data_IF_988637738482
#
_entry.id   IF_988637738482
#
_cell.length_a   1.000
_cell.length_b   1.000
_cell.length_c   1.000
_cell.angle_alpha   90.00
_cell.angle_beta   90.00
_cell.angle_gamma   90.00
#
_symmetry.space_group_name_H-M   'P 1'
#
loop_
_entity.id
_entity.type
_entity.pdbx_description
1 polymer ?
#
# COMPACT_ATOMS: atom_id res chain seq x y z
N UNK A 1 -12.17 -8.69 -11.62
CA UNK A 1 -13.08 -7.33 -11.30
C UNK A 1 -13.11 -7.60 -9.25
N UNK A 2 -13.11 -6.94 -9.00
CA UNK A 2 -13.30 -6.76 -7.39
C UNK A 2 -14.37 -7.44 -6.80
N UNK A 3 -15.50 -7.36 -7.50
CA UNK A 3 -16.70 -8.15 -6.90
C UNK A 3 -16.72 -9.50 -7.57
N UNK A 4 -16.20 -9.83 -8.46
CA UNK A 4 -16.18 -11.31 -8.64
C UNK A 4 -15.45 -12.70 -7.54
N UNK A 5 -14.35 -11.49 -6.78
CA UNK A 5 -13.41 -12.22 -5.61
C UNK A 5 -14.46 -12.59 -4.94
N UNK A 6 -15.40 -11.71 -4.43
CA UNK A 6 -16.70 -11.94 -3.02
C UNK A 6 -16.83 -13.27 -3.14
N UNK A 7 -17.59 -14.19 -1.86
CA UNK A 7 -18.32 -15.09 -1.81
C UNK A 7 -19.76 -14.85 -2.73
N UNK A 8 -20.66 -15.52 -2.67
CA UNK A 8 -21.81 -15.49 -3.55
C UNK A 8 -22.62 -15.30 -2.35
N UNK A 9 -22.81 -15.66 -1.06
CA UNK A 9 -23.54 -14.45 0.10
C UNK A 9 -22.92 -13.48 -0.14
N UNK A 10 -21.67 -13.05 -0.09
CA UNK A 10 -21.51 -11.36 0.02
C UNK A 10 -22.08 -10.69 -1.01
N UNK A 11 -21.82 -11.45 -2.20
CA UNK A 11 -22.53 -10.64 -3.73
C UNK A 11 -24.07 -10.72 -3.79
N UNK A 12 -24.70 -11.41 -2.75
CA UNK A 12 -26.13 -11.23 -2.91
C UNK A 12 -26.21 -10.36 -1.77
N UNK A 13 -26.12 -10.21 -0.52
CA UNK A 13 -25.95 -9.63 0.59
C UNK A 13 -25.85 -8.28 -0.11
N UNK A 14 -24.52 -7.71 -0.82
CA UNK A 14 -24.14 -5.89 -1.80
C UNK A 14 -25.85 -6.16 -2.61
N UNK A 15 -26.24 -7.06 -3.62
CA UNK A 15 -27.10 -6.77 -4.17
C UNK A 15 -28.65 -6.83 -3.27
N UNK A 16 -28.49 -7.05 -2.53
CA UNK A 16 -29.76 -6.81 -1.79
C UNK A 16 -30.04 -5.32 -1.29
N UNK A 17 -28.85 -5.52 -0.91
CA UNK A 17 -28.73 -3.59 -0.06
C UNK A 17 -29.10 -2.16 -1.22
N UNK A 18 -28.51 -2.80 -2.30
CA UNK A 18 -28.41 -1.87 -3.33
C UNK A 18 -30.21 -2.28 -4.38
N UNK A 19 -31.02 -3.21 -3.71
CA UNK A 19 -32.34 -3.44 -4.43
C UNK A 19 -33.72 -2.68 -3.31
N UNK A 20 -32.94 -3.05 -2.18
CA UNK A 20 -33.51 -2.07 -0.86
C UNK A 20 -33.54 -0.91 -0.92
N UNK A 21 -32.67 0.25 -1.82
CA UNK A 21 -32.21 1.16 -1.99
C UNK A 21 -31.41 1.60 -0.59
N UNK A 22 -30.57 1.04 0.03
CA UNK A 22 -29.92 1.52 1.37
C UNK A 22 -28.70 1.81 0.63
N UNK A 23 -27.95 1.25 -0.94
CA UNK A 23 -26.84 1.65 -0.94
C UNK A 23 -27.38 1.37 -2.54
N UNK A 24 -26.08 2.52 -3.27
CA UNK A 24 -26.09 2.63 -4.36
C UNK A 24 -25.66 1.85 -5.21
N UNK A 25 -25.56 1.00 -6.50
CA UNK A 25 -24.48 0.67 -6.97
C UNK A 25 -22.88 1.00 -7.53
N UNK A 26 -23.52 2.27 -7.35
CA UNK A 26 -22.24 3.18 -7.13
C UNK A 26 -21.38 3.37 -6.28
N UNK A 27 -21.70 3.07 -4.73
CA UNK A 27 -21.75 3.28 -3.61
C UNK A 27 -20.63 1.50 -2.86
N UNK A 28 -21.77 0.64 -4.14
CA UNK A 28 -21.16 -0.72 -3.80
C UNK A 28 -20.05 -0.37 -4.70
N UNK A 29 -19.46 -0.22 -5.82
CA UNK A 29 -18.43 -0.14 -6.93
C UNK A 29 -17.29 0.95 -5.84
N UNK A 30 -17.49 1.95 -5.40
CA UNK A 30 -16.67 2.70 -5.22
C UNK A 30 -16.04 2.03 -3.67
N UNK A 31 -16.72 1.55 -3.11
CA UNK A 31 -16.18 0.83 -1.75
C UNK A 31 -15.20 -0.28 -2.13
N UNK A 32 -15.67 -1.29 -3.18
CA UNK A 32 -14.89 -2.60 -3.20
C UNK A 32 -13.52 -2.12 -4.06
N UNK A 33 -13.59 -0.55 -4.83
CA UNK A 33 -12.79 -0.20 -5.30
C UNK A 33 -11.40 0.62 -4.18
N UNK A 34 -11.82 0.76 -3.51
CA UNK A 34 -11.40 1.50 -1.90
C UNK A 34 -10.41 0.36 -1.17
N UNK A 35 -11.71 -0.59 -0.85
CA UNK A 35 -10.81 -1.74 0.07
C UNK A 35 -9.95 -2.13 -1.08
N UNK A 36 -9.88 -2.44 -1.97
CA UNK A 36 -8.97 -3.14 -3.30
C UNK A 36 -7.29 -2.15 -3.34
N UNK A 37 -8.14 -0.52 -3.42
CA UNK A 37 -6.42 -0.09 -3.23
C UNK A 37 -5.94 -0.07 -1.95
N UNK A 38 -6.90 -0.30 -0.87
CA UNK A 38 -6.19 -0.24 0.15
C UNK A 38 -5.10 -1.57 0.90
N UNK A 39 -5.94 -2.46 -0.03
CA UNK A 39 -5.54 -4.20 0.51
C UNK A 39 -4.06 -4.20 -0.52
N UNK A 40 -4.11 -3.69 -2.06
CA UNK A 40 -2.97 -3.30 -2.88
C UNK A 40 -1.96 -2.35 -1.77
N UNK A 41 -2.08 -1.13 -1.40
CA UNK A 41 -1.50 -0.34 -0.72
C UNK A 41 -0.83 -1.00 0.61
N UNK A 42 -1.60 -2.03 1.31
CA UNK A 42 -0.75 -2.45 2.28
C UNK A 42 -0.01 -3.62 1.95
N UNK A 43 -0.46 -4.55 1.02
CA UNK A 43 0.76 -5.54 0.44
C UNK A 43 2.08 -4.61 0.20
N UNK A 44 1.61 -3.65 -0.90
CA UNK A 44 3.14 -2.99 -1.50
C UNK A 44 3.95 -2.66 -0.22
N UNK A 45 3.40 -1.57 0.68
CA UNK A 45 3.95 -1.24 1.87
C UNK A 45 4.27 -2.93 2.84
N UNK A 46 4.16 -3.80 2.95
CA UNK A 46 4.69 -5.25 3.76
C UNK A 46 5.44 -5.10 3.21
N UNK A 47 5.63 -5.61 1.50
CA UNK A 47 6.59 -6.34 0.92
C UNK A 47 7.76 -5.25 1.25
N UNK A 48 7.82 -3.74 1.23
CA UNK A 48 8.67 -3.23 1.39
C UNK A 48 9.58 -3.32 2.85
N UNK A 49 8.25 -3.22 3.60
CA UNK A 49 9.27 -3.45 4.86
C UNK A 49 9.51 -4.99 5.39
N UNK A 50 9.32 -5.83 4.51
CA UNK A 50 9.63 -7.29 4.12
C UNK A 50 11.20 -7.37 3.94
N UNK A 51 11.38 -6.80 2.76
CA UNK A 51 12.59 -6.39 1.83
C UNK A 51 13.45 -5.67 2.86
N UNK A 52 13.26 -4.95 3.52
CA UNK A 52 14.06 -4.16 4.29
C UNK A 52 14.48 -4.90 5.58
N UNK A 53 13.63 -5.30 6.23
CA UNK A 53 14.09 -6.26 7.32
C UNK A 53 14.98 -7.17 7.35
N UNK A 54 14.78 -7.86 5.77
CA UNK A 54 15.73 -9.49 5.43
C UNK A 54 17.05 -8.76 4.75
N UNK A 55 17.14 -7.43 4.65
CA UNK A 55 18.44 -7.43 3.99
C UNK A 55 19.00 -5.73 4.24
N UNK A 56 18.58 -5.88 5.71
CA UNK A 56 19.09 -4.39 6.63
C UNK A 56 20.73 -4.52 6.17
N UNK A 57 22.06 -5.40 5.90
CA UNK A 57 22.89 -5.18 5.58
C UNK A 57 22.74 -4.14 4.21
N UNK A 58 22.22 -4.56 3.13
CA UNK A 58 22.34 -3.85 2.04
C UNK A 58 22.37 -2.21 1.92
N UNK A 59 21.19 -1.89 3.09
CA UNK A 59 21.23 -0.28 3.63
C UNK A 59 22.18 0.45 4.12
N UNK A 60 23.30 -0.18 4.65
CA UNK A 60 24.39 0.40 5.71
C UNK A 60 25.99 -0.09 4.75
N UNK A 61 25.68 -0.80 3.87
CA UNK A 61 27.13 -1.12 3.01
C UNK A 61 27.00 -0.06 1.85
N UNK A 62 28.03 0.46 1.94
CA UNK A 62 28.56 1.12 0.66
C UNK A 62 29.31 0.69 -0.56
N UNK A 63 29.45 -0.37 -0.48
CA UNK A 63 29.19 -1.22 -1.54
C UNK A 63 28.36 -1.70 -2.32
N UNK A 64 27.04 -1.45 -2.17
CA UNK A 64 25.75 -2.15 -2.35
C UNK A 64 25.34 -1.13 -3.72
N UNK A 65 24.78 -2.14 -4.80
CA UNK A 65 24.67 -1.93 -5.84
C UNK A 65 23.34 -1.88 -6.32
N UNK A 66 22.24 -1.29 -7.06
CA UNK A 66 20.78 -1.08 -7.39
C UNK A 66 20.72 -2.32 -7.99
N UNK A 67 21.68 -3.44 -8.25
CA UNK A 67 21.17 -4.76 -8.96
C UNK A 67 21.51 -5.51 -7.75
N UNK A 68 21.56 -5.55 -6.22
CA UNK A 68 22.05 -6.29 -5.49
C UNK A 68 20.48 -5.60 -4.87
N UNK A 69 19.63 -4.63 -4.93
CA UNK A 69 18.62 -3.87 -4.33
C UNK A 69 17.46 -5.22 -5.63
N UNK A 70 17.39 -4.78 -6.61
CA UNK A 70 16.58 -5.71 -7.29
C UNK A 70 16.67 -7.40 -7.04
N UNK A 71 17.85 -7.87 -6.71
CA UNK A 71 18.33 -8.89 -6.33
C UNK A 71 17.10 -9.67 -5.20
N UNK A 72 17.53 -8.80 -4.21
CA UNK A 72 16.93 -8.80 -2.92
C UNK A 72 15.48 -8.72 -2.98
N UNK A 73 14.70 -7.72 -3.68
CA UNK A 73 13.03 -7.90 -3.38
C UNK A 73 13.00 -8.47 -4.49
N UNK A 74 13.59 -9.50 -5.41
CA UNK A 74 12.75 -10.30 -6.45
C UNK A 74 12.77 -11.68 -5.59
N UNK A 75 13.72 -11.81 -4.68
CA UNK A 75 13.97 -12.93 -3.67
C UNK A 75 12.67 -12.86 -2.36
N UNK A 76 12.28 -11.45 -2.08
CA UNK A 76 11.22 -11.20 -1.51
C UNK A 76 9.90 -11.27 -1.76
N UNK A 77 9.63 -11.15 -3.25
CA UNK A 77 8.64 -11.26 -3.94
C UNK A 77 8.18 -12.65 -3.75
N UNK A 78 8.92 -13.38 -4.40
CA UNK A 78 8.86 -15.21 -4.66
C UNK A 78 8.51 -14.99 -3.72
N UNK A 79 9.40 -15.01 -2.25
CA UNK A 79 9.16 -15.69 -0.86
C UNK A 79 7.28 -14.96 0.21
N UNK A 80 7.27 -14.19 -0.70
CA UNK A 80 5.74 -13.54 -0.36
C UNK A 80 4.46 -14.17 -1.25
N UNK A 81 4.81 -14.67 -2.38
CA UNK A 81 3.75 -15.45 -3.33
C UNK A 81 3.95 -16.87 -2.93
N UNK A 82 4.89 -17.48 -2.18
CA UNK A 82 4.98 -18.33 -1.49
C UNK A 82 4.10 -18.89 0.09
N UNK A 83 4.11 -17.60 0.50
CA UNK A 83 3.15 -17.63 2.02
C UNK A 83 1.81 -17.63 1.40
N UNK A 84 1.53 -16.29 0.19
CA UNK A 84 0.35 -16.31 -0.28
C UNK A 84 -0.64 -17.69 -0.69
N UNK A 85 0.64 -18.83 -1.28
CA UNK A 85 -0.03 -19.80 -1.59
C UNK A 85 -0.33 -20.69 -0.48
N UNK A 86 0.39 -20.69 0.63
CA UNK A 86 0.11 -20.93 1.67
C UNK A 86 -1.00 -20.96 2.47
N UNK A 87 -1.47 -19.25 2.62
CA UNK A 87 -2.45 -19.05 2.87
C UNK A 87 -3.89 -19.37 2.15
N UNK A 88 -3.75 -19.62 1.02
CA UNK A 88 -4.85 -19.84 0.24
C UNK A 88 -5.06 -21.26 0.32
N UNK A 89 -3.72 -22.28 0.46
CA UNK A 89 -4.43 -23.60 0.74
C UNK A 89 -4.91 -24.23 2.30
N UNK A 90 -4.63 -22.80 3.57
CA UNK A 90 -5.48 -23.21 4.64
C UNK A 90 -6.79 -22.68 4.48
N UNK A 91 -7.42 -21.60 3.96
CA UNK A 91 -8.38 -21.10 3.64
C UNK A 91 -9.40 -22.00 2.83
N UNK A 92 -8.84 -22.76 2.02
CA UNK A 92 -9.12 -23.79 0.58
C UNK A 92 -9.81 -25.32 1.63
N UNK A 93 -8.89 -25.42 2.57
CA UNK A 93 -8.70 -26.74 3.45
C UNK A 93 -9.85 -26.34 4.82
N UNK A 94 -10.35 -25.07 4.92
CA UNK A 94 -10.97 -24.88 6.28
C UNK A 94 -10.16 -25.03 7.18
N UNK A 95 -8.95 -25.48 7.38
CA UNK A 95 -7.78 -25.92 8.20
C UNK A 95 -7.20 -24.92 8.70
N UNK A 96 -7.60 -23.47 8.75
CA UNK A 96 -7.29 -22.35 9.19
C UNK A 96 -7.42 -22.39 10.53
N UNK A 97 -6.98 -23.13 11.81
CA UNK A 97 -6.57 -22.92 12.94
C UNK A 97 -6.22 -21.44 13.21
N UNK A 98 -6.62 -20.44 14.10
CA UNK A 98 -6.20 -19.05 14.45
C UNK A 98 -4.65 -18.73 14.39
N UNK A 99 -4.18 -20.43 14.85
CA UNK A 99 -2.58 -19.58 15.08
C UNK A 99 -1.58 -19.54 13.68
N UNK A 100 -2.05 -20.65 12.75
CA UNK A 100 -1.00 -20.91 11.60
C UNK A 100 -1.23 -19.60 10.41
N UNK A 101 -2.94 -19.68 10.66
CA UNK A 101 -3.33 -18.21 9.67
C UNK A 101 -2.78 -17.41 10.10
N UNK A 102 -2.80 -17.08 11.30
CA UNK A 102 -2.47 -16.06 12.18
C UNK A 102 -1.04 -15.68 11.99
N UNK A 103 0.04 -16.74 11.78
CA UNK A 103 1.42 -16.27 11.54
C UNK A 103 1.33 -16.19 10.24
N UNK A 104 1.34 -17.03 9.46
CA UNK A 104 1.69 -16.33 7.67
C UNK A 104 0.65 -15.30 7.61
N UNK A 105 -0.20 -14.58 7.93
CA UNK A 105 -0.57 -13.37 7.82
C UNK A 105 0.09 -12.51 8.36
N UNK A 106 0.69 -12.86 9.73
CA UNK A 106 1.50 -11.79 10.75
C UNK A 106 3.11 -11.42 10.05
N UNK A 107 3.03 -12.65 9.34
CA UNK A 107 4.63 -12.50 8.12
C UNK A 107 4.54 -11.72 6.84
N UNK A 108 2.89 -11.77 6.50
CA UNK A 108 2.82 -11.25 5.20
C UNK A 108 2.21 -10.00 5.47
N UNK A 109 2.42 -9.31 6.51
CA UNK A 109 1.70 -7.87 7.08
C UNK A 109 3.59 -7.28 7.15
N UNK A 110 4.21 -8.00 7.50
CA UNK A 110 5.82 -7.53 8.16
C UNK A 110 6.04 -6.24 8.86
N UNK A 111 5.03 -6.75 10.16
CA UNK A 111 4.92 -5.46 11.24
C UNK A 111 6.03 -5.13 11.64
N UNK A 112 7.54 -6.44 11.79
CA UNK A 112 7.96 -6.26 12.92
C UNK A 112 9.08 -4.88 11.70
N UNK A 113 9.90 -4.54 12.60
CA UNK A 113 11.22 -3.49 12.02
C UNK A 113 12.29 -3.36 12.67
N UNK A 114 13.70 -3.72 11.50
CA UNK A 114 14.86 -4.19 11.76
C UNK A 114 15.50 -3.18 12.78
N UNK A 115 15.73 -3.55 13.87
CA UNK A 115 16.53 -2.62 14.99
C UNK A 115 18.03 -2.14 14.61
N UNK A 116 18.41 -2.79 13.68
CA UNK A 116 20.20 -2.50 13.05
C UNK A 116 19.30 -1.27 11.90
N UNK A 117 18.71 -1.33 11.21
CA UNK A 117 17.88 -0.32 10.29
C UNK A 117 17.59 1.09 11.31
N UNK A 118 16.73 1.09 12.32
CA UNK A 118 16.61 2.08 13.44
C UNK A 118 17.50 2.83 13.93
N UNK A 119 19.10 1.93 14.23
CA UNK A 119 20.45 2.34 14.61
C UNK A 119 20.97 3.16 13.46
N UNK A 120 20.94 2.55 12.12
CA UNK A 120 21.32 3.16 11.13
C UNK A 120 20.29 4.53 10.68
N UNK A 121 19.50 4.96 11.10
CA UNK A 121 18.68 6.09 11.21
C UNK A 121 19.02 7.05 12.07
N UNK A 122 19.33 6.90 13.82
CA UNK A 122 19.47 7.58 14.12
C UNK A 122 21.14 8.25 14.65
N UNK A 123 22.12 7.43 13.82
CA UNK A 123 23.25 8.21 13.48
C UNK A 123 23.65 8.81 12.18
N UNK A 124 22.80 9.20 11.62
CA UNK A 124 22.56 10.57 11.01
C UNK A 124 23.64 9.96 9.21
N UNK A 125 23.69 8.56 9.35
CA UNK A 125 24.23 7.73 8.24
C UNK A 125 23.36 8.11 6.84
N UNK A 126 24.11 8.34 5.72
CA UNK A 126 23.65 8.38 4.25
C UNK A 126 22.56 7.45 4.27
N UNK A 127 21.29 7.27 4.52
CA UNK A 127 20.18 5.88 3.82
C UNK A 127 20.58 6.17 2.41
N UNK A 128 20.35 4.67 1.75
CA UNK A 128 20.04 5.11 -0.16
C UNK A 128 18.73 4.90 0.03
N UNK A 129 17.86 5.92 -0.88
CA UNK A 129 16.66 6.22 -0.97
C UNK A 129 15.96 4.88 -1.63
N UNK A 130 15.79 3.93 -0.96
CA UNK A 130 15.05 2.78 -1.35
C UNK A 130 14.32 3.23 -2.44
N UNK A 131 14.62 2.40 -3.93
CA UNK A 131 14.17 2.97 -5.17
C UNK A 131 11.97 2.39 -4.99
N UNK A 132 12.49 1.69 -3.90
CA UNK A 132 10.75 0.89 -3.34
C UNK A 132 9.94 1.28 -3.16
N UNK A 133 10.63 2.60 -1.91
CA UNK A 133 9.46 3.27 -1.70
C UNK A 133 8.10 3.25 -1.28
N UNK A 134 7.03 2.65 -0.66
CA UNK A 134 5.68 2.35 -0.21
C UNK A 134 5.33 3.85 -0.18
N UNK A 135 5.41 4.78 -0.30
CA UNK A 135 4.68 6.45 0.09
C UNK A 135 6.13 7.11 -0.28
N UNK A 136 6.45 7.54 -1.54
CA UNK A 136 7.44 8.66 -1.59
C UNK A 136 6.81 9.92 -1.23
N UNK A 137 7.30 10.53 -0.37
CA UNK A 137 6.83 11.92 -0.18
C UNK A 137 7.28 13.04 -1.20
N UNK A 138 7.74 12.42 -2.35
CA UNK A 138 8.42 13.54 -3.41
C UNK A 138 7.77 13.03 -4.89
N UNK A 139 7.10 11.67 -4.56
CA UNK A 139 5.97 11.39 -6.01
C UNK A 139 4.70 11.50 -6.16
N UNK A 140 4.52 12.12 -7.20
CA UNK A 140 2.91 12.41 -7.54
C UNK A 140 1.99 11.04 -6.95
N UNK A 141 0.65 11.49 -5.91
CA UNK A 141 -0.43 10.26 -6.07
C UNK A 141 -0.43 9.20 -6.78
N UNK A 142 0.27 8.13 -6.47
CA UNK A 142 -0.24 7.11 -7.52
C UNK A 142 -1.48 6.61 -7.26
N UNK A 143 -2.82 7.10 -8.19
CA UNK A 143 -4.26 6.68 -8.02
C UNK A 143 -4.75 5.61 -8.22
N UNK A 144 -3.69 4.16 -8.35
CA UNK A 144 -3.62 2.62 -8.00
C UNK A 144 -3.54 2.16 -6.71
N UNK A 145 -2.81 3.16 -5.78
CA UNK A 145 -3.00 2.80 -4.19
C UNK A 145 -3.68 3.74 -3.64
N UNK A 146 -3.90 4.51 -3.92
CA UNK A 146 -4.61 5.68 -3.25
C UNK A 146 -5.92 6.00 -3.81
N UNK A 147 -7.14 6.07 -2.92
CA UNK A 147 -8.38 6.30 -2.78
C UNK A 147 -8.45 8.07 -2.70
N UNK A 148 -9.58 8.64 -2.87
CA UNK A 148 -10.37 9.37 -3.04
C UNK A 148 -11.65 9.88 -1.40
N UNK A 149 -11.98 10.46 -1.18
CA UNK A 149 -12.97 11.07 -0.08
C UNK A 149 -14.34 10.04 0.10
N UNK A 150 -14.04 10.42 -1.05
CA UNK A 150 -16.17 9.59 -2.52
C UNK A 150 -15.79 8.01 -2.35
N UNK A 151 -14.82 7.30 -2.57
CA UNK A 151 -14.13 5.99 -1.70
C UNK A 151 -14.32 5.57 -0.63
N UNK A 152 -13.73 6.62 0.29
CA UNK A 152 -13.39 6.44 1.42
C UNK A 152 -14.70 5.88 2.51
N UNK A 153 -15.98 6.86 2.19
CA UNK A 153 -17.31 7.45 2.58
C UNK A 153 -18.03 6.45 2.09
N UNK A 154 -17.62 5.57 0.86
CA UNK A 154 -18.55 4.47 0.56
C UNK A 154 -18.16 3.53 1.28
N UNK A 155 -17.15 3.18 1.45
CA UNK A 155 -16.97 2.17 2.07
C UNK A 155 -17.37 2.16 4.04
N UNK A 156 -17.29 3.39 4.35
CA UNK A 156 -18.18 3.71 5.36
C UNK A 156 -19.35 2.92 5.37
N UNK A 157 -20.24 3.62 4.31
CA UNK A 157 -21.76 3.79 4.34
C UNK A 157 -21.79 2.02 4.12
N UNK A 158 -20.96 1.32 3.39
CA UNK A 158 -21.23 -0.29 3.47
C UNK A 158 -20.82 -1.24 4.91
N UNK A 159 -20.05 -0.37 5.92
CA UNK A 159 -19.78 -0.63 7.18
C UNK A 159 -20.93 -0.65 7.95
N UNK A 160 -21.43 0.57 8.09
CA UNK A 160 -22.81 0.92 8.44
C UNK A 160 -24.02 0.17 8.27
N UNK A 161 -23.97 -0.28 6.72
CA UNK A 161 -24.86 -1.20 6.09
C UNK A 161 -25.45 -2.90 6.79
N UNK A 162 -23.99 -2.64 7.83
CA UNK A 162 -23.63 -4.06 8.36
C UNK A 162 -23.32 -5.18 7.66
N UNK A 163 -22.76 -4.59 6.90
CA UNK A 163 -21.53 -5.40 5.64
C UNK A 163 -20.24 -6.16 6.48
N UNK A 164 -20.01 -6.96 6.27
CA UNK A 164 -18.67 -7.75 6.86
C UNK A 164 -16.98 -7.23 6.12
N UNK A 165 -16.68 -6.08 6.17
CA UNK A 165 -15.87 -5.66 5.64
C UNK A 165 -14.41 -6.19 5.46
N UNK A 166 -14.37 -6.76 6.72
CA UNK A 166 -13.48 -8.47 6.96
C UNK A 166 -12.99 -9.52 6.16
N UNK A 167 -14.50 -10.12 5.88
CA UNK A 167 -14.59 -10.78 5.22
C UNK A 167 -14.15 -10.24 3.46
N UNK A 168 -14.92 -8.88 3.28
CA UNK A 168 -14.12 -8.42 1.97
C UNK A 168 -12.64 -8.23 1.54
N UNK A 169 -11.95 -7.89 2.96
CA UNK A 169 -10.25 -7.16 2.95
C UNK A 169 -10.04 -8.91 3.00
N UNK A 170 -10.09 -10.03 3.66
CA UNK A 170 -9.80 -11.78 3.17
C UNK A 170 -10.00 -11.99 1.38
N UNK A 171 -11.40 -11.64 0.87
CA UNK A 171 -11.47 -11.74 -0.63
C UNK A 171 -10.38 -11.22 -1.24
N UNK A 172 -10.40 -10.07 -0.99
CA UNK A 172 -9.47 -9.06 -2.25
C UNK A 172 -8.26 -9.16 -1.74
N UNK A 173 -7.44 -10.01 -0.92
CA UNK A 173 -6.24 -10.09 -0.21
C UNK A 173 -5.04 -10.39 -1.63
N UNK A 174 -5.59 -11.24 -2.07
CA UNK A 174 -4.54 -11.93 -3.66
C UNK A 174 -4.81 -11.09 -4.38
N UNK A 175 -5.86 -10.49 -4.95
CA UNK A 175 -5.78 -9.14 -6.14
C UNK A 175 -5.26 -8.47 -5.21
N UNK A 176 -5.02 -7.93 -4.32
CA UNK A 176 -4.52 -6.94 -3.60
C UNK A 176 -2.88 -7.29 -3.89
N UNK A 177 -2.04 -7.94 -3.33
CA UNK A 177 -1.09 -8.82 -3.32
C UNK A 177 -0.37 -8.84 -4.78
N UNK A 178 -1.35 -9.38 -5.77
CA UNK A 178 -0.67 -9.74 -7.19
C UNK A 178 -0.94 -8.19 -7.82
N UNK A 179 -1.57 -7.40 -7.43
CA UNK A 179 -1.72 -6.69 -8.10
C UNK A 179 0.19 -5.13 -7.36
N UNK A 180 0.24 -5.18 -6.36
CA UNK A 180 1.11 -4.82 -5.74
C UNK A 180 2.54 -5.36 -6.06
N UNK A 181 2.63 -6.60 -6.44
CA UNK A 181 3.56 -7.21 -7.14
C UNK A 181 4.14 -7.25 -8.20
N UNK A 182 3.02 -6.69 -9.27
CA UNK A 182 3.09 -6.04 -10.41
C UNK A 182 3.22 -4.45 -10.48
N UNK A 183 3.16 -3.70 -9.78
CA UNK A 183 3.36 -2.43 -9.79
C UNK A 183 4.79 -1.94 -9.19
N UNK A 184 5.47 -3.42 -8.09
CA UNK A 184 6.45 -3.11 -7.99
C UNK A 184 7.36 -3.47 -8.84
N UNK A 185 7.43 -4.62 -9.84
CA UNK A 185 8.24 -5.00 -10.67
C UNK A 185 8.15 -4.06 -11.54
N UNK A 186 7.00 -3.18 -12.05
CA UNK A 186 6.80 -2.25 -13.05
C UNK A 186 7.78 -0.93 -12.57
N UNK A 187 8.15 -0.56 -11.34
CA UNK A 187 8.88 0.62 -10.88
C UNK A 187 10.27 -0.13 -10.74
N UNK A 188 10.55 -1.17 -10.86
CA UNK A 188 11.85 -2.06 -10.78
C UNK A 188 12.37 -2.77 -12.06
N UNK A 189 11.36 -1.90 -12.80
CA UNK A 189 12.19 -2.59 -14.53
C UNK A 189 12.35 -4.15 -14.28
N UNK A 190 11.42 -4.66 -13.94
CA UNK A 190 11.53 -6.54 -13.96
C UNK A 190 10.07 -6.55 -14.39
N UNK A 191 9.94 -7.91 -14.87
CA UNK A 191 9.06 -8.43 -15.80
C UNK A 191 7.49 -8.22 -14.86
N UNK A 192 6.42 -7.58 -14.98
CA UNK A 192 5.33 -7.69 -14.58
C UNK A 192 4.65 -8.79 -14.97
N UNK A 193 3.90 -9.62 -14.44
CA UNK A 193 2.57 -10.45 -14.53
C UNK A 193 1.46 -9.85 -15.00
N UNK A 194 1.30 -8.46 -14.75
CA UNK A 194 -0.01 -7.72 -15.47
C UNK A 194 0.11 -6.53 -15.32
N UNK A 195 -0.36 -5.62 -15.75
CA UNK A 195 -0.42 -4.03 -15.89
C UNK A 195 -1.39 -4.02 -15.09
N UNK A 196 -1.19 -2.82 -14.19
CA UNK A 196 -2.43 -2.58 -12.91
C UNK A 196 -3.23 -1.33 -13.82
N UNK A 197 -4.02 -0.41 -14.13
CA UNK A 197 -5.05 0.21 -15.01
C UNK A 197 -4.70 1.43 -13.57
N UNK A 198 -4.59 2.57 -14.08
CA UNK A 198 -4.96 3.63 -13.76
C UNK A 198 -6.16 4.28 -13.02
N UNK A 199 -6.92 4.56 -12.38
CA UNK A 199 -8.19 5.56 -12.06
C UNK A 199 -8.52 6.53 -12.86
N UNK A 200 -8.79 6.77 -14.02
CA UNK A 200 -9.25 7.89 -15.01
C UNK A 200 -10.00 9.39 -14.04
N UNK A 201 -10.49 8.26 -13.35
CA UNK A 201 -11.23 9.86 -12.40
C UNK A 201 -10.73 9.92 -10.81
N UNK A 202 -9.69 9.95 -11.24
CA UNK A 202 -8.76 10.33 -9.96
C UNK A 202 -8.59 11.48 -9.41
N UNK A 203 -8.70 12.38 -9.04
CA UNK A 203 -8.30 13.57 -9.06
C UNK A 203 -6.91 13.66 -7.14
N UNK A 204 -5.82 13.68 -7.90
CA UNK A 204 -4.81 13.90 -6.44
C UNK A 204 -5.31 14.99 -5.58
N UNK A 205 -6.16 16.16 -5.00
CA UNK A 205 -6.92 16.67 -4.64
C UNK A 205 -7.90 16.28 -3.43
N UNK A 206 -8.65 15.26 -3.94
CA UNK A 206 -9.60 14.63 -3.65
C UNK A 206 -9.36 13.61 -3.00
N UNK A 207 -7.69 12.72 -3.07
CA UNK A 207 -7.05 12.02 -2.32
C UNK A 207 -7.19 12.31 -0.56
N UNK A 208 -7.32 10.96 -0.18
CA UNK A 208 -7.23 10.97 1.18
C UNK A 208 -5.73 10.78 2.00
N UNK A 209 -4.98 10.63 0.92
CA UNK A 209 -3.67 10.71 0.96
C UNK A 209 -2.76 11.77 0.52
N UNK A 210 -2.42 13.06 1.06
CA UNK A 210 -1.29 14.06 0.43
C UNK A 210 -0.60 13.48 0.49
N UNK A 211 0.21 14.10 -1.25
CA UNK A 211 1.35 14.18 -1.37
C UNK A 211 2.20 15.38 -1.00
N UNK A 212 3.57 15.26 -0.63
CA UNK A 212 4.39 16.44 -0.43
C UNK A 212 4.96 16.17 -1.78
N UNK A 213 4.90 17.80 -2.29
CA UNK A 213 6.07 17.99 -3.73
C UNK A 213 6.97 18.19 -3.30
N UNK A 214 8.09 17.64 -3.61
CA UNK A 214 9.44 17.94 -3.57
C UNK A 214 9.85 19.53 -4.40
N UNK A 215 9.98 20.75 -3.87
CA UNK A 215 10.97 21.37 -5.45
C UNK A 215 11.15 20.60 -5.98
N UNK A 216 11.10 20.43 -7.36
CA UNK A 216 11.26 20.19 -8.57
C UNK A 216 12.85 20.34 -8.30
N UNK A 217 14.28 19.62 -8.10
CA UNK A 217 15.72 20.18 -8.02
C UNK A 217 15.28 20.60 -9.90
N UNK A 218 15.93 22.55 -9.35
CA UNK A 218 16.24 22.99 -11.16
C UNK A 218 17.43 22.34 -11.22
N UNK A 219 16.94 21.33 -12.85
CA UNK A 219 17.48 20.64 -13.73
C UNK A 219 18.03 18.96 -13.04
N UNK A 220 16.86 18.59 -12.43
CA UNK A 220 16.74 17.13 -12.69
C UNK A 220 15.55 16.58 -13.30
N UNK A 221 15.29 16.57 -14.64
CA UNK A 221 14.62 15.89 -15.27
C UNK A 221 13.40 14.41 -14.78
N UNK A 222 14.77 14.01 -14.30
CA UNK A 222 14.87 12.02 -14.08
C UNK A 222 13.93 12.08 -12.76
N UNK A 223 13.03 10.96 -12.51
CA UNK A 223 12.56 10.40 -11.61
C UNK A 223 13.99 9.95 -11.10
N UNK A 224 13.97 9.95 -9.28
CA UNK A 224 15.08 9.73 -9.07
C UNK A 224 15.79 8.13 -9.16
N UNK A 225 16.64 7.79 -9.67
CA UNK A 225 17.39 6.72 -10.34
C UNK A 225 17.57 5.90 -9.27
N UNK A 226 17.61 4.69 -9.79
CA UNK A 226 17.49 3.53 -8.91
C UNK A 226 18.76 3.32 -8.49
N UNK A 227 18.73 3.54 -6.84
CA UNK A 227 20.03 3.09 -5.93
C UNK A 227 20.66 5.05 -5.25
N UNK A 228 19.83 5.60 -5.84
CA UNK A 228 20.52 7.05 -5.56
C UNK A 228 20.18 7.89 -4.28
N UNK A 229 21.89 8.06 -3.72
CA UNK A 229 21.66 8.87 -2.08
C UNK A 229 20.96 10.03 -2.14
N UNK A 230 20.49 10.29 -1.05
CA UNK A 230 19.40 11.51 -1.03
C UNK A 230 19.70 11.26 0.80
N UNK A 231 19.92 12.65 1.19
CA UNK A 231 19.94 13.26 2.63
C UNK A 231 18.17 13.92 2.38
N UNK A 232 17.30 12.81 2.69
CA UNK A 232 16.34 13.18 2.95
C UNK A 232 15.55 14.02 4.24
N UNK A 233 16.53 14.23 4.98
CA UNK A 233 16.24 14.84 6.69
C UNK A 233 15.97 16.47 6.12
N UNK A 234 17.01 16.97 5.03
CA UNK A 234 16.63 18.13 5.11
C UNK A 234 16.07 18.94 3.72
N UNK A 235 15.80 18.27 2.70
CA UNK A 235 14.82 18.36 1.94
C UNK A 235 13.59 18.28 2.33
N UNK A 236 13.27 16.86 2.75
CA UNK A 236 12.11 17.11 3.24
C UNK A 236 11.53 17.80 4.19
N UNK A 237 12.51 18.46 4.89
CA UNK A 237 12.18 19.45 5.91
C UNK A 237 11.96 20.50 5.32
N UNK A 238 12.65 21.25 4.33
CA UNK A 238 12.68 22.35 3.75
C UNK A 238 11.36 22.70 2.63
N UNK A 239 10.79 20.91 1.85
CA UNK A 239 10.15 21.02 1.18
C UNK A 239 8.78 21.44 2.22
N UNK A 240 8.41 20.71 3.21
CA UNK A 240 7.33 20.49 4.85
C UNK A 240 6.96 21.77 4.96
N UNK A 241 8.04 23.03 5.52
CA UNK A 241 8.60 24.22 5.34
C UNK A 241 7.63 25.15 4.44
N UNK A 242 7.83 24.77 3.04
CA UNK A 242 7.66 25.68 1.79
C UNK A 242 5.64 24.87 1.84
N UNK A 243 5.34 24.11 2.06
CA UNK A 243 3.76 23.63 2.07
C UNK A 243 3.20 24.14 2.88
N UNK A 244 3.55 23.94 4.09
CA UNK A 244 2.61 24.57 5.53
C UNK A 244 3.10 26.16 5.59
N UNK A 245 3.90 26.83 4.45
CA UNK A 245 3.94 28.30 4.23
C UNK A 245 3.09 28.44 3.28
N UNK A 246 2.63 27.33 2.75
CA UNK A 246 1.33 27.76 1.22
C UNK A 246 0.19 27.59 2.06
N UNK A 247 0.14 26.99 2.67
CA UNK A 247 -1.16 26.74 3.35
C UNK A 247 -1.98 25.49 3.30
N UNK A 248 -1.08 24.45 2.51
CA UNK A 248 -1.43 23.11 2.44
C UNK A 248 -1.09 22.41 3.47
N UNK A 249 -1.75 22.31 4.58
CA UNK A 249 -0.93 20.97 5.55
C UNK A 249 -1.06 20.18 5.69
N UNK A 250 0.14 19.10 5.20
CA UNK A 250 0.09 17.74 4.63
C UNK A 250 -0.40 16.78 5.83
N UNK A 251 -0.30 17.32 7.21
CA UNK A 251 -0.18 16.87 8.34
C UNK A 251 -2.20 16.63 9.26
N UNK A 252 -2.86 17.61 8.51
CA UNK A 252 -4.25 17.57 8.81
C UNK A 252 -4.77 16.99 7.78
N UNK A 253 -4.44 16.59 6.52
CA UNK A 253 -5.15 15.55 5.98
C UNK A 253 -4.47 14.06 5.47
N UNK A 254 -3.40 14.12 6.24
CA UNK A 254 -2.60 12.55 7.08
C UNK A 254 -3.23 12.72 8.25
N UNK A 255 -3.97 13.18 9.12
CA UNK A 255 -4.72 12.98 10.27
C UNK A 255 -6.35 12.57 10.19
N UNK A 256 -6.75 12.86 8.82
CA UNK A 256 -8.12 12.77 8.27
C UNK A 256 -8.33 11.23 7.63
N UNK A 257 -6.76 11.05 6.88
CA UNK A 257 -6.47 9.74 6.08
C UNK A 257 -6.62 8.61 6.83
N UNK A 258 -5.74 9.43 8.69
CA UNK A 258 -5.34 7.93 9.11
C UNK A 258 -6.63 8.04 10.09
N UNK A 259 -7.76 8.72 10.34
CA UNK A 259 -8.96 8.67 11.27
C UNK A 259 -9.96 7.73 10.19
N UNK A 260 -9.53 8.04 8.61
CA UNK A 260 -10.50 7.24 8.02
C UNK A 260 -10.57 5.76 7.90
N UNK A 261 -8.90 5.55 8.56
CA UNK A 261 -8.38 4.15 8.23
C UNK A 261 -8.62 3.33 9.51
N UNK A 262 -8.64 4.13 10.55
CA UNK A 262 -8.85 3.30 11.64
C UNK A 262 -10.63 3.25 12.33
N UNK A 263 -11.15 4.16 11.60
CA UNK A 263 -12.87 3.60 11.67
C UNK A 263 -13.54 2.82 10.51
N UNK A 264 -12.11 2.27 9.70
CA UNK A 264 -12.50 0.88 8.97
C UNK A 264 -12.07 -0.01 9.42
N UNK A 265 -10.90 0.10 10.20
CA UNK A 265 -9.88 -0.81 10.53
C UNK A 265 -10.03 -1.71 11.85
N UNK A 266 -11.65 -1.33 12.41
CA UNK A 266 -11.57 -2.45 13.71
C UNK A 266 -12.32 -3.76 13.13
N UNK A 267 -11.60 -4.61 13.06
CA UNK A 267 -11.75 -5.97 13.80
C UNK A 267 -10.61 -7.12 12.97
N UNK A 268 -9.65 -6.96 13.59
CA UNK A 268 -8.25 -8.15 13.01
C UNK A 268 -8.51 -9.07 14.34
#
# INVERSE_FOLDING_TARGET
MAFNALSAETRTQLSSLVDSGKLTGEDVHNALKQRLKESRRTAYSATFRMAHNENAALFSNDGTTPDDFRKALSATSAKREELMAKLSLLDQRGQGGPESYGEISASLMAQSTNPALLRAQSNGQRIVLDPFQSFSLTQPVDSRMAYTRKEGDAAYKLKDAGVDLSSIDRALRSLGERDAASLIAERTGQPSSHTVAQDREFSADESVFPSISLPAPQGRTDAPAMGQRIQISEEVKAALEAQVKSGRDPFENAKAGRQYREGIRVSY
#
